data_IF_012240320703
#
_entry.id   IF_012240320703
#
_cell.length_a   1.000
_cell.length_b   1.000
_cell.length_c   1.000
_cell.angle_alpha   90.00
_cell.angle_beta   90.00
_cell.angle_gamma   90.00
#
_symmetry.space_group_name_H-M   'P 1'
#
loop_
_entity.id
_entity.type
_entity.pdbx_description
1 polymer ?
#
# COMPACT_ATOMS: atom_id res chain seq x y z
N UNK A 1 -14.27 3.99 -15.87
CA UNK A 1 -13.10 5.29 -16.57
C UNK A 1 -11.74 5.32 -15.54
N UNK A 2 -10.30 5.01 -16.23
CA UNK A 2 -9.31 5.29 -15.39
C UNK A 2 -8.97 6.73 -15.30
N UNK A 3 -8.68 7.60 -14.47
CA UNK A 3 -8.44 9.06 -14.71
C UNK A 3 -7.23 9.06 -15.02
N UNK A 4 -6.66 10.40 -15.17
CA UNK A 4 -5.35 10.72 -16.17
C UNK A 4 -4.48 11.42 -14.58
N UNK A 5 -3.24 11.13 -15.33
CA UNK A 5 -2.20 11.14 -13.71
C UNK A 5 -2.19 12.44 -12.87
N UNK A 6 -3.16 13.80 -13.87
CA UNK A 6 -3.00 14.93 -13.18
C UNK A 6 -4.06 14.55 -12.11
N UNK A 7 -4.85 14.07 -12.69
CA UNK A 7 -6.26 13.88 -11.67
C UNK A 7 -5.93 13.04 -10.17
N UNK A 8 -4.98 12.25 -10.28
CA UNK A 8 -4.88 11.25 -9.45
C UNK A 8 -3.59 12.00 -8.61
N UNK A 9 -2.61 12.74 -9.04
CA UNK A 9 -1.97 13.02 -8.41
C UNK A 9 -2.54 14.67 -7.79
N UNK A 10 -3.31 15.45 -8.74
CA UNK A 10 -4.06 16.63 -7.46
C UNK A 10 -4.77 16.06 -6.81
N UNK A 11 -6.03 14.71 -6.89
CA UNK A 11 -6.42 14.40 -5.66
C UNK A 11 -5.79 14.34 -4.55
N UNK A 12 -4.57 13.58 -4.80
CA UNK A 12 -3.64 13.09 -3.29
C UNK A 12 -3.48 14.10 -3.08
N UNK A 13 -2.67 15.47 -3.53
CA UNK A 13 -2.29 16.70 -2.95
C UNK A 13 -3.32 17.31 -2.64
N UNK A 14 -4.68 17.36 -2.91
CA UNK A 14 -5.84 18.07 -2.25
C UNK A 14 -6.21 17.20 -0.57
N UNK A 15 -5.61 15.87 -0.57
CA UNK A 15 -6.22 15.21 0.67
C UNK A 15 -4.96 15.43 1.55
N UNK A 16 -3.45 15.63 1.12
CA UNK A 16 -2.27 16.13 2.23
C UNK A 16 -2.63 17.49 2.56
N UNK A 17 -3.80 17.98 1.80
CA UNK A 17 -3.37 19.37 2.34
C UNK A 17 -4.79 19.41 3.38
N UNK A 18 -5.49 18.46 3.75
CA UNK A 18 -6.45 18.71 4.77
C UNK A 18 -5.71 18.01 6.22
N UNK A 19 -6.38 18.86 7.22
CA UNK A 19 -6.33 18.61 8.82
C UNK A 19 -6.70 16.85 9.16
N UNK A 20 -5.95 15.93 9.03
CA UNK A 20 -6.30 15.07 9.73
C UNK A 20 -6.39 14.68 11.25
N UNK A 21 -5.88 15.69 12.13
CA UNK A 21 -5.69 15.73 13.60
C UNK A 21 -6.85 14.92 14.36
N UNK A 22 -7.89 14.93 13.42
CA UNK A 22 -9.18 14.24 14.59
C UNK A 22 -9.19 12.31 13.99
N UNK A 23 -8.45 12.60 12.64
CA UNK A 23 -8.32 10.97 12.02
C UNK A 23 -7.16 10.08 13.04
N UNK A 24 -7.60 8.74 13.07
CA UNK A 24 -6.65 7.46 13.08
C UNK A 24 -5.97 7.23 12.62
N UNK A 25 -6.25 7.07 11.06
CA UNK A 25 -5.34 6.75 9.84
C UNK A 25 -5.73 7.51 8.74
N UNK A 26 -4.64 6.96 7.81
CA UNK A 26 -5.01 7.43 6.45
C UNK A 26 -4.79 6.06 5.57
N UNK A 27 -6.05 5.88 4.65
CA UNK A 27 -6.33 4.60 4.00
C UNK A 27 -6.59 5.39 2.06
N UNK A 28 -6.08 4.44 0.95
CA UNK A 28 -5.88 4.68 0.27
C UNK A 28 -6.71 3.35 -0.72
N UNK A 29 -6.69 3.18 -1.53
CA UNK A 29 -7.44 2.50 -2.43
C UNK A 29 -6.98 2.37 -4.00
N UNK A 30 -6.38 1.72 -4.71
CA UNK A 30 -5.65 2.02 -5.91
C UNK A 30 -5.68 0.80 -6.49
N UNK A 31 -7.00 0.94 -7.95
CA UNK A 31 -7.04 0.10 -8.85
C UNK A 31 -6.98 0.64 -10.06
N UNK A 32 -5.98 0.14 -10.38
CA UNK A 32 -5.46 0.38 -12.07
C UNK A 32 -4.76 -1.02 -12.85
N UNK A 33 -4.61 -0.66 -13.94
CA UNK A 33 -3.60 -1.90 -14.73
C UNK A 33 -2.50 -1.44 -14.38
N UNK A 34 -1.32 -1.87 -14.78
CA UNK A 34 0.07 -1.91 -14.42
C UNK A 34 0.76 -2.84 -14.63
N UNK A 35 2.29 -2.43 -15.62
CA UNK A 35 3.18 -2.74 -15.16
C UNK A 35 4.75 -2.92 -14.60
N UNK A 36 5.23 -2.29 -14.87
CA UNK A 36 6.48 -2.17 -14.14
C UNK A 36 5.97 -0.40 -12.97
N UNK A 37 4.92 0.10 -13.63
CA UNK A 37 4.63 1.52 -13.30
C UNK A 37 3.14 1.44 -13.36
N UNK A 38 2.47 2.19 -12.59
CA UNK A 38 1.15 2.15 -12.34
C UNK A 38 0.41 2.77 -13.89
N UNK A 39 -0.57 2.48 -14.19
CA UNK A 39 -1.30 3.20 -15.26
C UNK A 39 -2.11 4.13 -14.97
N UNK A 40 -2.59 5.40 -15.75
CA UNK A 40 -3.13 6.37 -15.55
C UNK A 40 -3.99 6.30 -17.37
N UNK A 41 -5.42 6.83 -17.82
CA UNK A 41 -5.69 6.55 -18.76
C UNK A 41 -4.52 7.57 -19.39
N UNK A 42 -4.20 8.20 -19.63
CA UNK A 42 -3.18 9.16 -20.28
C UNK A 42 -1.66 8.36 -20.36
N UNK A 43 -0.94 8.12 -19.35
CA UNK A 43 0.26 7.66 -18.76
C UNK A 43 0.76 7.03 -17.89
N UNK A 44 2.00 6.34 -17.55
CA UNK A 44 2.15 6.02 -16.77
C UNK A 44 3.00 6.53 -15.50
N UNK A 45 2.84 6.14 -14.45
CA UNK A 45 3.63 6.85 -13.17
C UNK A 45 4.08 5.89 -12.02
N UNK A 46 4.89 6.18 -11.38
CA UNK A 46 5.64 5.48 -10.44
C UNK A 46 4.96 5.30 -9.28
N UNK A 47 4.63 3.99 -8.44
CA UNK A 47 4.17 4.08 -7.55
C UNK A 47 4.50 4.87 -5.92
N UNK A 48 5.79 5.36 -6.29
CA UNK A 48 5.23 5.89 -4.96
C UNK A 48 5.15 7.64 -4.94
N UNK A 49 4.95 8.08 -6.32
CA UNK A 49 3.74 9.37 -6.18
C UNK A 49 2.69 9.41 -5.60
N UNK A 50 2.26 8.08 -5.17
CA UNK A 50 1.10 8.23 -4.24
C UNK A 50 1.64 8.38 -2.66
N UNK A 51 2.27 8.00 -2.20
CA UNK A 51 2.38 8.59 -0.85
C UNK A 51 3.49 9.60 -0.61
N UNK A 52 4.10 10.07 -1.94
CA UNK A 52 5.12 11.24 -2.06
C UNK A 52 4.81 12.60 -1.36
N UNK A 53 3.40 13.00 -0.86
CA UNK A 53 2.50 14.07 -0.11
C UNK A 53 2.37 13.65 1.26
N UNK A 54 2.16 12.27 1.71
CA UNK A 54 2.43 12.17 2.98
C UNK A 54 3.17 11.50 4.08
N UNK A 55 4.62 11.60 3.25
CA UNK A 55 5.98 10.94 4.31
C UNK A 55 6.43 12.22 4.42
N UNK A 56 7.34 11.88 5.37
CA UNK A 56 8.11 13.14 6.48
C UNK A 56 7.67 14.52 6.79
N UNK A 57 8.23 14.93 6.68
CA UNK A 57 7.10 16.58 6.93
C UNK A 57 6.16 17.48 5.76
N UNK A 58 5.60 16.69 5.17
CA UNK A 58 4.50 16.77 4.03
C UNK A 58 3.66 16.89 5.00
N UNK A 59 2.68 16.27 5.02
CA UNK A 59 1.72 16.20 5.91
C UNK A 59 1.69 15.93 7.72
N UNK A 60 1.95 17.50 8.25
CA UNK A 60 2.11 17.05 9.58
C UNK A 60 1.02 16.36 10.84
N UNK A 61 -0.39 16.71 10.23
CA UNK A 61 -1.39 16.17 11.15
C UNK A 61 -1.63 14.45 11.06
N UNK A 62 -0.53 13.84 10.11
CA UNK A 62 -0.69 12.33 10.42
C UNK A 62 1.10 11.81 10.15
N UNK A 63 1.74 12.58 10.90
CA UNK A 63 3.25 12.03 12.10
C UNK A 63 2.67 11.17 13.04
N UNK A 64 2.79 10.33 13.13
CA UNK A 64 2.65 9.02 14.05
C UNK A 64 1.56 8.39 13.97
N UNK A 65 0.56 8.37 12.85
CA UNK A 65 -0.58 7.95 12.55
C UNK A 65 -0.04 7.09 11.12
N UNK A 66 -1.00 5.93 10.61
CA UNK A 66 -0.98 4.63 10.25
C UNK A 66 -1.71 5.33 8.63
N UNK A 67 -0.43 4.96 7.77
CA UNK A 67 -0.71 5.37 6.06
C UNK A 67 -0.84 4.03 5.26
N UNK A 68 -1.93 3.52 5.00
CA UNK A 68 -2.03 2.79 4.42
C UNK A 68 -2.58 2.45 3.04
N UNK A 69 -2.17 1.61 2.14
CA UNK A 69 -2.14 2.17 0.75
C UNK A 69 -2.17 0.64 0.25
N UNK A 70 -3.56 0.41 -0.11
CA UNK A 70 -3.81 -0.94 -0.81
C UNK A 70 -3.95 -1.21 -2.82
N UNK A 71 -2.78 -1.62 -3.04
CA UNK A 71 -2.56 -1.25 -4.33
C UNK A 71 -2.71 -2.85 -5.45
N UNK A 72 -3.99 -2.62 -5.89
CA UNK A 72 -4.25 -3.86 -6.99
C UNK A 72 -3.69 -3.37 -8.44
N UNK A 73 -2.46 -3.42 -9.01
CA UNK A 73 -2.22 -3.43 -9.88
C UNK A 73 -1.15 -4.65 -10.75
N UNK A 74 -1.21 -4.72 -12.13
CA UNK A 74 -0.23 -5.67 -12.59
C UNK A 74 1.62 -5.41 -12.35
N UNK A 75 2.26 -6.04 -11.13
CA UNK A 75 3.59 -5.72 -11.17
C UNK A 75 4.66 -6.39 -12.44
N UNK A 76 3.83 -7.06 -13.20
CA UNK A 76 4.49 -7.62 -14.73
C UNK A 76 3.83 -8.30 -15.23
N UNK A 77 4.57 -8.75 -16.42
CA UNK A 77 3.97 -9.97 -16.95
C UNK A 77 3.76 -11.55 -17.02
N UNK A 78 4.81 -12.11 -15.89
CA UNK A 78 5.12 -12.67 -15.71
C UNK A 78 3.81 -13.90 -14.45
N UNK A 79 3.02 -14.87 -15.00
CA UNK A 79 2.54 -15.90 -14.53
C UNK A 79 2.89 -16.24 -13.15
N UNK A 80 2.35 -16.03 -11.85
CA UNK A 80 2.71 -16.39 -10.97
C UNK A 80 2.50 -18.43 -11.05
N UNK A 81 3.37 -19.12 -10.95
CA UNK A 81 3.27 -20.51 -11.35
C UNK A 81 2.32 -21.04 -9.92
N UNK A 82 2.84 -20.40 -8.37
CA UNK A 82 2.39 -20.55 -7.07
C UNK A 82 3.26 -21.68 -6.63
N UNK A 83 3.31 -21.50 -5.67
CA UNK A 83 4.10 -22.67 -4.60
C UNK A 83 3.37 -23.67 -4.58
N UNK A 84 3.49 -24.91 -4.94
CA UNK A 84 2.51 -26.27 -4.60
C UNK A 84 2.84 -26.20 -2.68
N UNK A 85 2.23 -25.77 -1.83
CA UNK A 85 2.87 -26.25 -0.46
C UNK A 85 2.13 -27.45 0.16
N UNK A 86 3.13 -28.51 0.57
CA UNK A 86 3.20 -29.18 1.42
C UNK A 86 2.61 -28.48 3.18
N UNK A 87 1.45 -28.71 3.83
CA UNK A 87 1.73 -27.80 4.66
C UNK A 87 2.93 -28.32 5.99
N UNK A 88 3.67 -27.46 6.23
CA UNK A 88 4.81 -27.78 7.26
C UNK A 88 4.00 -26.78 8.65
N UNK A 89 3.53 -27.50 9.81
CA UNK A 89 3.14 -27.19 10.79
C UNK A 89 4.14 -26.96 11.36
N UNK A 90 4.98 -25.48 11.27
CA UNK A 90 6.04 -25.64 12.34
C UNK A 90 5.71 -23.85 12.57
N UNK A 91 5.44 -23.75 13.66
CA UNK A 91 5.76 -22.14 13.86
C UNK A 91 7.30 -21.63 14.03
N UNK A 92 7.09 -21.02 13.37
CA UNK A 92 8.73 -20.20 13.09
C UNK A 92 8.65 -19.10 14.46
N UNK A 93 9.59 -19.09 15.30
CA UNK A 93 9.75 -18.31 16.48
C UNK A 93 11.19 -17.55 16.11
N UNK A 94 10.60 -16.17 15.33
CA UNK A 94 11.54 -15.43 15.36
C UNK A 94 11.73 -14.40 16.73
N UNK A 95 13.58 -15.32 16.86
CA UNK A 95 14.08 -14.87 17.67
C UNK A 95 15.01 -12.85 16.80
N UNK A 96 13.97 -12.25 17.50
CA UNK A 96 15.07 -10.85 17.59
C UNK A 96 15.39 -10.80 18.77
N UNK A 97 17.06 -10.60 18.24
CA UNK A 97 17.50 -10.03 19.28
C UNK A 97 18.31 -8.80 18.68
N UNK A 98 17.60 -7.83 18.96
CA UNK A 98 17.79 -6.42 18.67
C UNK A 98 18.98 -5.99 20.21
N UNK A 99 20.14 -5.81 19.58
CA UNK A 99 21.58 -5.75 20.34
C UNK A 99 21.50 -3.67 20.84
N UNK A 100 20.86 -3.84 22.14
CA UNK A 100 20.36 -2.36 22.42
C UNK A 100 21.39 -1.51 22.97
N UNK A 101 21.84 -1.05 21.64
CA UNK A 101 22.27 0.23 21.49
C UNK A 101 21.57 1.66 21.28
N UNK A 102 21.69 2.64 22.54
CA UNK A 102 21.57 3.48 23.49
C UNK A 102 21.19 4.24 22.58
N UNK A 103 19.75 4.29 21.36
CA UNK A 103 19.49 5.69 20.62
C UNK A 103 19.12 7.23 21.36
N UNK A 104 20.03 7.73 21.76
CA UNK A 104 20.05 8.79 21.75
C UNK A 104 18.94 9.42 21.05
N UNK A 105 17.90 9.96 22.04
CA UNK A 105 16.40 10.38 21.48
C UNK A 105 16.90 11.30 19.92
N UNK A 106 16.89 10.86 18.97
CA UNK A 106 16.96 11.39 17.63
C UNK A 106 15.27 11.86 17.83
N UNK A 107 15.10 13.32 17.70
CA UNK A 107 13.93 13.74 18.06
C UNK A 107 12.95 13.58 16.30
N UNK A 108 13.49 12.65 15.40
CA UNK A 108 13.29 12.82 14.26
C UNK A 108 12.77 11.10 13.74
N UNK A 109 11.74 11.16 13.45
CA UNK A 109 10.99 9.59 12.97
C UNK A 109 11.54 9.63 11.28
N UNK A 110 11.79 8.39 10.65
CA UNK A 110 12.15 8.14 9.23
C UNK A 110 10.88 8.99 8.56
N UNK A 111 11.16 9.23 7.36
CA UNK A 111 10.65 9.79 6.65
C UNK A 111 8.79 8.81 6.29
N UNK A 112 9.28 7.96 6.26
CA UNK A 112 8.67 6.44 5.51
C UNK A 112 7.70 5.82 7.13
N UNK A 113 8.31 6.14 7.84
CA UNK A 113 7.45 6.31 8.96
C UNK A 113 5.95 5.75 8.72
N UNK A 114 5.53 4.71 9.68
CA UNK A 114 4.07 4.43 9.95
C UNK A 114 3.11 4.23 7.90
N UNK A 115 3.94 3.81 7.17
CA UNK A 115 3.55 4.02 6.33
C UNK A 115 3.51 1.78 5.67
N UNK A 116 2.10 1.72 5.31
CA UNK A 116 1.99 -0.05 5.52
C UNK A 116 1.53 0.33 3.71
N UNK A 117 2.00 -0.73 2.85
CA UNK A 117 1.95 -0.78 1.51
C UNK A 117 1.44 -2.13 0.98
N UNK A 118 0.20 -3.10 0.87
CA UNK A 118 -0.08 -3.96 0.11
C UNK A 118 -0.57 -4.12 -1.21
N UNK A 119 0.66 -5.01 -2.29
CA UNK A 119 0.27 -5.11 -3.17
C UNK A 119 -0.70 -7.04 -3.69
N UNK A 120 -1.55 -6.42 -4.57
CA UNK A 120 -1.69 -7.47 -4.78
C UNK A 120 -1.10 -8.38 -5.47
N UNK A 121 0.22 -8.50 -5.92
CA UNK A 121 1.06 -9.15 -6.51
C UNK A 121 2.31 -8.83 -6.23
N UNK A 122 3.80 -9.45 -6.31
CA UNK A 122 4.71 -9.52 -6.16
C UNK A 122 5.27 -9.01 -7.53
N UNK A 123 6.30 -8.30 -7.55
CA UNK A 123 7.29 -7.56 -8.25
C UNK A 123 7.28 -8.61 -9.78
N UNK A 124 7.14 -8.17 -10.36
CA UNK A 124 7.43 -9.24 -11.62
C UNK A 124 6.04 -10.18 -12.41
N UNK A 125 5.31 -9.68 -11.53
CA UNK A 125 3.86 -10.66 -11.83
C UNK A 125 2.21 -10.18 -11.97
N UNK A 126 1.51 -11.19 -12.49
CA UNK A 126 0.48 -10.33 -13.28
C UNK A 126 -0.45 -10.64 -11.94
N UNK A 127 -1.18 -9.63 -12.16
CA UNK A 127 -2.54 -9.39 -11.17
C UNK A 127 -4.06 -9.72 -11.66
N UNK A 128 -4.34 -10.96 -10.81
CA UNK A 128 -5.73 -11.60 -11.27
C UNK A 128 -6.96 -10.82 -10.50
N UNK A 129 -7.60 -10.61 -11.95
CA UNK A 129 -9.56 -10.10 -11.58
C UNK A 129 -9.78 -11.32 -12.39
N UNK A 130 -10.87 -11.65 -11.70
CA UNK A 130 -12.08 -12.33 -12.15
C UNK A 130 -13.24 -11.39 -12.79
N UNK A 131 -13.85 -11.75 -14.04
CA UNK A 131 -14.42 -10.52 -15.08
C UNK A 131 -15.35 -10.41 -14.86
N UNK A 132 -15.91 -10.97 -13.64
CA UNK A 132 -17.85 -11.15 -12.81
C UNK A 132 -16.96 -11.00 -11.97
N UNK A 133 -16.60 -11.64 -11.38
CA UNK A 133 -16.59 -11.46 -9.60
C UNK A 133 -15.82 -10.28 -8.79
N UNK A 134 -14.67 -9.58 -9.73
CA UNK A 134 -13.78 -8.92 -9.48
C UNK A 134 -12.28 -9.48 -9.28
N UNK A 135 -11.61 -8.33 -8.40
CA UNK A 135 -10.10 -9.08 -8.31
C UNK A 135 -10.03 -9.59 -6.73
N UNK A 136 -9.89 -11.55 -6.41
CA UNK A 136 -9.17 -11.75 -5.37
C UNK A 136 -8.93 -10.70 -4.05
N UNK A 137 -7.98 -10.30 -4.23
CA UNK A 137 -7.39 -9.62 -3.22
C UNK A 137 -8.20 -8.31 -2.66
N UNK A 138 -9.34 -7.51 -3.66
CA UNK A 138 -9.85 -7.27 -3.23
C UNK A 138 -11.55 -7.29 -2.39
N UNK A 139 -11.63 -8.49 -2.90
CA UNK A 139 -12.86 -9.29 -2.13
C UNK A 139 -12.56 -9.79 -1.24
N UNK A 140 -11.11 -10.56 -0.59
CA UNK A 140 -10.19 -10.74 0.43
C UNK A 140 -10.74 -9.64 1.48
N UNK A 141 -9.66 -8.27 0.81
CA UNK A 141 -9.73 -6.94 1.44
C UNK A 141 -10.81 -6.59 2.62
N UNK A 142 -12.22 -6.94 1.45
CA UNK A 142 -13.51 -6.14 1.91
C UNK A 142 -13.95 -7.47 3.03
N UNK A 143 -13.81 -8.66 2.54
CA UNK A 143 -14.11 -9.51 3.51
C UNK A 143 -13.63 -9.40 5.10
N UNK A 144 -11.91 -9.17 4.99
CA UNK A 144 -11.32 -9.29 6.26
C UNK A 144 -11.56 -7.99 6.82
N UNK A 145 -12.21 -6.61 6.65
CA UNK A 145 -12.30 -5.68 6.72
C UNK A 145 -13.79 -5.59 7.38
N UNK A 146 -14.35 -6.34 7.10
CA UNK A 146 -16.42 -6.25 7.10
C UNK A 146 -16.57 -7.50 8.28
N UNK A 147 -15.46 -8.37 8.13
CA UNK A 147 -15.67 -9.67 9.51
C UNK A 147 -15.13 -9.54 10.67
N UNK A 148 -14.50 -8.28 11.18
CA UNK A 148 -13.91 -7.75 12.05
C UNK A 148 -15.23 -7.46 13.21
N UNK A 149 -16.06 -7.84 15.05
CA UNK A 149 -17.04 -7.20 15.60
C UNK A 149 -16.13 -6.23 15.95
N UNK A 150 -16.96 -4.67 15.82
CA UNK A 150 -16.76 -3.73 16.73
C UNK A 150 -16.82 -3.62 17.79
#
# INVERSE_FOLDING_TARGET
MTSKKAEVLETLEKWSKKDHTDCDCLMIVIMTHGDKELCASDVSYPVDSLWANFVGNKCPSLIGKPKIFFIQACRGTAVDDGVKYKPIHGRVRLNDQMDGRNFKELNSSPPMADLLMMYSTNEGFYSFRNKEKGSWFIQSLCKELSDEPS
#
